data_IF_424574124770
#
_entry.id   IF_424574124770
#
_cell.length_a   1.000
_cell.length_b   1.000
_cell.length_c   1.000
_cell.angle_alpha   90.00
_cell.angle_beta   90.00
_cell.angle_gamma   90.00
#
_symmetry.space_group_name_H-M   'P 1'
#
loop_
_entity.id
_entity.type
_entity.pdbx_description
1 polymer ?
#
# COMPACT_ATOMS: atom_id res chain seq x y z
N UNK A 1 -13.25 11.30 23.02
CA UNK A 1 -12.24 10.44 23.69
C UNK A 1 -11.62 9.49 22.71
N UNK A 2 -10.54 9.56 22.62
CA UNK A 2 -9.51 8.55 22.04
C UNK A 2 -9.44 7.44 22.77
N UNK A 3 -9.51 6.44 22.57
CA UNK A 3 -9.68 5.17 22.73
C UNK A 3 -8.26 5.01 22.89
N UNK A 4 -7.03 4.90 23.60
CA UNK A 4 -6.12 4.84 23.45
C UNK A 4 -5.72 3.08 23.04
N UNK A 5 -5.99 2.69 21.84
CA UNK A 5 -5.50 0.90 21.50
C UNK A 5 -4.46 0.81 22.29
N UNK A 6 -4.49 -0.12 22.81
CA UNK A 6 -2.99 -1.07 22.90
C UNK A 6 -2.52 -1.33 21.26
N UNK A 7 -2.78 -1.29 20.26
CA UNK A 7 -2.35 -1.70 19.17
C UNK A 7 -2.10 -0.91 18.32
N UNK A 8 -0.79 -1.23 17.37
CA UNK A 8 0.23 -0.50 16.65
C UNK A 8 -1.24 0.13 15.05
N UNK A 9 -1.17 0.58 14.52
CA UNK A 9 -1.64 1.00 13.15
C UNK A 9 -1.99 -0.56 11.79
N UNK A 10 -1.20 -0.93 11.99
CA UNK A 10 -0.55 -2.13 11.34
C UNK A 10 -1.68 -3.25 11.74
N UNK A 11 -2.01 -3.56 12.94
CA UNK A 11 -2.44 -4.78 13.65
C UNK A 11 -3.93 -4.26 14.23
N UNK A 12 -4.36 -2.61 14.01
CA UNK A 12 -5.83 -2.61 13.67
C UNK A 12 -6.33 -2.52 12.39
N UNK A 13 -5.26 -2.44 11.06
CA UNK A 13 -5.68 -2.44 9.89
C UNK A 13 -5.93 -3.70 9.79
N UNK A 14 -5.15 -4.94 9.88
CA UNK A 14 -5.13 -6.12 10.07
C UNK A 14 -6.32 -6.65 10.47
N UNK A 15 -6.53 -6.23 11.71
CA UNK A 15 -8.15 -6.67 12.24
C UNK A 15 -9.30 -6.35 11.93
N UNK A 16 -9.01 -4.76 11.15
CA UNK A 16 -10.01 -4.66 10.63
C UNK A 16 -10.36 -5.33 9.14
N UNK A 17 -9.39 -6.00 8.42
CA UNK A 17 -9.35 -6.99 7.11
C UNK A 17 -10.25 -8.12 7.77
N UNK A 18 -9.13 -8.49 8.74
CA UNK A 18 -10.14 -9.88 9.24
C UNK A 18 -12.31 -10.02 9.55
N UNK A 19 -12.17 -8.49 10.42
CA UNK A 19 -12.96 -8.65 10.22
C UNK A 19 -14.12 -8.23 9.29
N UNK A 20 -14.14 -7.40 8.34
CA UNK A 20 -14.35 -7.43 7.12
C UNK A 20 -14.66 -8.98 5.89
N UNK A 21 -13.73 -9.28 6.34
CA UNK A 21 -13.37 -10.94 5.85
C UNK A 21 -14.58 -12.24 6.33
N UNK A 22 -14.99 -11.91 7.71
CA UNK A 22 -15.74 -12.59 8.44
C UNK A 22 -17.30 -12.36 8.36
N UNK A 23 -17.50 -10.82 7.83
CA UNK A 23 -18.82 -10.33 7.79
C UNK A 23 -19.22 -10.88 6.33
N UNK A 24 -18.30 -10.85 5.44
CA UNK A 24 -18.19 -11.21 3.92
C UNK A 24 -18.38 -12.78 4.12
N UNK A 25 -17.94 -13.59 4.78
CA UNK A 25 -18.28 -15.18 4.89
C UNK A 25 -19.55 -15.42 6.31
N UNK A 26 -20.56 -14.23 5.99
CA UNK A 26 -21.39 -14.05 6.99
C UNK A 26 -21.40 -14.62 8.71
N UNK A 27 -20.15 -15.16 8.64
CA UNK A 27 -19.81 -15.28 10.44
C UNK A 27 -20.22 -14.77 11.32
N UNK A 28 -21.08 -13.55 10.76
CA UNK A 28 -21.19 -12.41 11.76
C UNK A 28 -22.15 -11.68 11.25
N UNK A 29 -23.83 -12.32 12.40
CA UNK A 29 -24.87 -11.05 11.61
C UNK A 29 -25.14 -9.86 11.81
N UNK A 30 -23.96 -9.22 12.10
CA UNK A 30 -24.05 -7.58 12.36
C UNK A 30 -22.53 -7.19 12.17
N UNK A 31 -22.47 -5.96 12.17
CA UNK A 31 -21.33 -5.16 12.04
C UNK A 31 -20.90 -5.20 13.37
N UNK A 32 -21.81 -4.62 14.11
CA UNK A 32 -21.23 -4.41 15.82
C UNK A 32 -20.65 -5.70 16.85
N UNK A 33 -21.07 -7.13 16.36
CA UNK A 33 -20.30 -8.15 17.02
C UNK A 33 -19.47 -8.23 16.09
N UNK A 34 -18.68 -8.60 15.16
CA UNK A 34 -17.61 -8.13 14.41
C UNK A 34 -16.84 -7.66 14.96
N UNK A 35 -17.29 -6.28 15.16
CA UNK A 35 -16.35 -5.06 15.91
C UNK A 35 -16.20 -5.82 17.15
N UNK A 36 -16.93 -5.83 17.84
CA UNK A 36 -16.67 -6.44 19.67
C UNK A 36 -15.75 -7.39 19.39
N UNK A 37 -15.86 -8.56 18.68
CA UNK A 37 -15.02 -9.89 18.52
C UNK A 37 -13.39 -9.31 18.58
N UNK A 38 -13.68 -8.84 17.44
CA UNK A 38 -11.97 -8.49 16.47
C UNK A 38 -11.29 -7.01 17.60
N UNK A 39 -12.65 -6.49 18.40
CA UNK A 39 -12.05 -5.63 19.28
C UNK A 39 -11.57 -4.23 18.38
N UNK A 40 -12.29 -3.75 17.21
CA UNK A 40 -12.25 -2.78 16.66
C UNK A 40 -13.34 -1.29 16.71
N UNK A 41 -12.73 -0.60 16.91
CA UNK A 41 -14.14 0.58 16.80
C UNK A 41 -15.32 0.36 15.38
N UNK A 42 -16.24 0.23 16.38
CA UNK A 42 -17.21 -0.02 15.17
C UNK A 42 -17.69 0.94 13.96
N UNK A 43 -17.15 2.22 14.12
CA UNK A 43 -17.53 3.40 13.21
C UNK A 43 -16.36 3.19 12.21
N UNK A 44 -15.04 3.00 12.16
CA UNK A 44 -13.72 2.98 11.74
C UNK A 44 -14.29 1.22 10.85
N UNK A 45 -14.87 0.44 11.36
CA UNK A 45 -15.26 -0.95 10.82
C UNK A 45 -16.28 -0.54 9.93
N UNK A 46 -17.10 0.28 9.92
CA UNK A 46 -18.09 0.48 8.74
C UNK A 46 -17.55 1.54 8.15
N UNK A 47 -17.05 2.47 8.24
CA UNK A 47 -15.84 3.06 7.06
C UNK A 47 -15.20 2.27 6.45
N UNK A 48 -14.20 1.54 6.85
CA UNK A 48 -13.95 0.70 6.07
C UNK A 48 -14.48 -0.55 5.02
N UNK A 49 -15.35 -0.52 5.61
CA UNK A 49 -17.01 -1.60 4.43
C UNK A 49 -17.31 -0.94 3.29
N UNK A 50 -17.16 0.95 3.96
CA UNK A 50 -17.70 1.58 2.69
C UNK A 50 -16.38 1.93 1.78
N UNK A 51 -15.84 1.50 1.67
CA UNK A 51 -14.50 1.16 1.05
C UNK A 51 -13.36 3.13 1.21
N UNK A 52 -13.51 3.35 2.19
CA UNK A 52 -12.97 4.44 3.04
C UNK A 52 -11.25 3.98 2.88
N UNK A 53 -10.42 4.09 2.60
CA UNK A 53 -9.14 4.19 2.21
C UNK A 53 -8.24 4.72 3.76
N UNK A 54 -7.08 3.56 4.10
CA UNK A 54 -6.39 4.15 5.00
C UNK A 54 -5.72 5.38 4.51
N UNK A 55 -5.04 5.71 5.91
CA UNK A 55 -4.17 7.28 5.36
C UNK A 55 -3.29 6.91 4.80
N UNK A 56 -2.30 5.37 5.30
CA UNK A 56 -1.41 5.06 4.29
C UNK A 56 -1.47 5.28 3.14
N UNK A 57 -2.67 4.22 2.67
CA UNK A 57 -3.10 4.12 1.44
C UNK A 57 -3.52 5.43 0.18
N UNK A 58 -4.23 6.35 1.41
CA UNK A 58 -4.08 7.79 0.75
C UNK A 58 -3.23 8.78 0.17
N UNK A 59 -2.04 8.40 1.34
CA UNK A 59 -0.62 8.94 1.19
C UNK A 59 0.15 8.16 -0.31
N UNK A 60 -0.66 6.94 -0.42
CA UNK A 60 0.18 6.30 -1.88
C UNK A 60 0.10 7.09 -2.47
N UNK A 61 -0.77 7.72 -2.99
CA UNK A 61 -1.25 8.49 -4.21
C UNK A 61 -0.24 9.63 -4.44
N UNK A 62 -0.24 10.35 -3.68
CA UNK A 62 0.38 11.38 -3.15
C UNK A 62 2.24 11.30 -3.37
N UNK A 63 2.82 10.09 -2.87
CA UNK A 63 4.16 9.88 -3.10
C UNK A 63 4.65 9.68 -4.40
N UNK A 64 5.90 10.35 -4.34
CA UNK A 64 6.68 10.88 -5.76
C UNK A 64 7.41 8.90 -5.81
N UNK A 65 7.85 8.66 -4.56
CA UNK A 65 8.41 7.00 -4.97
C UNK A 65 7.14 6.18 -4.54
N UNK A 66 6.68 4.90 -5.22
CA UNK A 66 6.05 4.02 -4.40
C UNK A 66 6.33 3.35 -3.59
N UNK A 67 6.20 2.85 -2.57
CA UNK A 67 6.35 1.98 -1.43
C UNK A 67 7.36 0.88 -1.76
N UNK A 68 7.08 0.58 -3.02
CA UNK A 68 8.56 -0.48 -3.50
C UNK A 68 9.79 0.28 -3.98
N UNK A 69 9.82 1.46 -4.02
CA UNK A 69 10.39 2.21 -4.57
C UNK A 69 11.28 2.65 -3.16
N UNK A 70 10.50 3.06 -2.40
CA UNK A 70 10.78 3.07 -0.78
C UNK A 70 11.47 2.54 -0.22
N UNK A 71 10.90 1.50 -0.35
CA UNK A 71 11.57 0.20 0.54
C UNK A 71 13.34 -0.05 0.03
N UNK A 72 13.20 -0.04 -1.38
CA UNK A 72 14.35 -0.30 -1.83
C UNK A 72 15.96 0.72 -1.19
N UNK A 73 15.04 1.80 -1.37
CA UNK A 73 16.16 2.93 -0.93
C UNK A 73 15.87 2.64 0.71
N UNK A 74 15.21 2.42 2.05
CA UNK A 74 15.45 1.50 2.73
C UNK A 74 16.32 0.67 2.92
N UNK A 75 16.61 -0.19 2.35
CA UNK A 75 17.08 -1.51 2.70
C UNK A 75 18.89 -1.02 2.04
N UNK A 76 18.94 -0.64 0.95
CA UNK A 76 20.23 0.38 0.58
C UNK A 76 21.05 1.20 1.65
N UNK A 77 19.96 2.23 2.31
CA UNK A 77 20.16 2.85 3.72
C UNK A 77 20.94 1.89 4.90
N UNK A 78 19.86 1.09 4.78
CA UNK A 78 20.16 0.20 5.95
C UNK A 78 21.85 -0.62 5.97
N UNK A 79 21.98 -1.23 4.75
CA UNK A 79 23.12 -2.04 3.98
C UNK A 79 24.32 -1.01 4.39
N UNK A 80 24.51 -0.01 3.50
CA UNK A 80 24.96 1.60 4.41
C UNK A 80 25.71 1.30 5.50
N UNK A 81 24.63 1.50 6.14
CA UNK A 81 24.48 1.95 7.55
C UNK A 81 25.67 0.68 8.60
N UNK A 82 25.16 -0.55 8.20
CA UNK A 82 25.90 -1.46 8.60
C UNK A 82 27.00 -1.21 7.90
N UNK A 83 27.87 -1.50 7.12
CA UNK A 83 29.05 -1.14 6.39
C UNK A 83 29.43 -0.27 7.10
N UNK A 84 29.27 0.45 7.94
CA UNK A 84 30.31 1.84 8.66
C UNK A 84 30.16 2.77 7.95
N UNK A 85 29.25 2.82 6.67
CA UNK A 85 29.46 3.88 5.71
C UNK A 85 27.91 4.72 5.72
N UNK A 86 27.60 5.38 6.95
CA UNK A 86 25.91 6.02 6.89
C UNK A 86 26.16 6.59 5.62
N UNK A 87 24.57 6.81 4.87
CA UNK A 87 24.53 7.77 3.47
C UNK A 87 23.84 9.17 4.28
N UNK A 88 24.44 9.87 3.55
CA UNK A 88 24.41 11.13 3.38
C UNK A 88 23.16 11.77 2.54
N UNK A 89 22.69 12.64 3.62
CA UNK A 89 21.30 13.02 2.93
C UNK A 89 20.88 13.17 1.35
N UNK A 90 22.27 13.86 1.14
CA UNK A 90 22.46 14.11 -0.62
C UNK A 90 22.59 12.89 -1.00
N UNK A 91 22.96 12.15 -0.70
CA UNK A 91 23.38 10.91 -1.37
C UNK A 91 22.24 10.20 -1.47
N UNK A 92 21.34 9.65 -0.57
CA UNK A 92 19.78 9.14 -0.62
C UNK A 92 19.21 10.29 -1.24
N UNK A 93 18.98 11.02 -1.33
CA UNK A 93 18.15 12.13 -2.66
C UNK A 93 18.56 11.60 -4.01
N UNK A 94 20.39 11.77 -4.20
CA UNK A 94 21.08 10.75 -6.03
C UNK A 94 20.10 9.51 -6.02
N UNK A 95 20.18 8.73 -5.24
CA UNK A 95 19.69 7.16 -5.15
C UNK A 95 18.52 7.52 -5.63
N UNK A 96 17.37 8.46 -4.54
CA UNK A 96 16.26 8.21 -4.72
C UNK A 96 15.50 8.74 -6.10
N UNK A 97 16.20 9.70 -6.80
CA UNK A 97 15.71 10.57 -7.81
C UNK A 97 16.69 9.01 -9.43
N UNK A 98 17.58 8.74 -8.97
CA UNK A 98 17.31 7.50 -9.93
C UNK A 98 16.78 6.07 -9.90
N UNK A 99 16.46 6.26 -8.42
CA UNK A 99 15.51 5.00 -8.79
C UNK A 99 14.18 5.63 -9.51
N UNK A 100 13.93 6.69 -9.30
CA UNK A 100 12.45 7.30 -9.92
C UNK A 100 12.48 7.52 -11.63
N UNK A 101 14.10 7.46 -12.04
CA UNK A 101 13.91 7.60 -13.40
C UNK A 101 14.43 6.34 -13.72
N UNK A 102 14.78 5.40 -13.38
CA UNK A 102 14.38 4.40 -14.16
C UNK A 102 13.61 3.28 -14.20
N UNK A 103 12.66 3.82 -13.43
CA UNK A 103 11.28 3.41 -13.42
C UNK A 103 10.36 4.01 -14.67
N UNK A 104 10.69 5.16 -15.04
CA UNK A 104 10.10 6.03 -16.26
C UNK A 104 10.36 5.42 -17.59
N UNK A 105 11.66 4.75 -17.13
CA UNK A 105 12.17 4.25 -18.77
C UNK A 105 11.42 2.48 -18.87
N UNK A 106 11.80 2.03 -17.64
CA UNK A 106 10.85 0.51 -17.32
C UNK A 106 9.29 0.71 -18.16
N UNK A 107 8.62 1.63 -17.29
CA UNK A 107 7.51 1.83 -18.14
C UNK A 107 7.60 2.30 -19.39
N UNK A 108 8.02 3.16 -19.98
CA UNK A 108 8.22 3.50 -21.36
C UNK A 108 8.11 2.73 -22.13
N UNK A 109 8.85 1.56 -21.97
CA UNK A 109 9.60 0.36 -22.96
C UNK A 109 8.37 -0.54 -22.89
N UNK A 110 7.57 -0.71 -22.27
CA UNK A 110 6.63 -1.67 -21.63
C UNK A 110 5.55 -1.32 -22.59
N UNK A 111 5.09 -0.47 -23.77
CA UNK A 111 4.27 -0.17 -24.23
C UNK A 111 4.57 -1.15 -25.50
N UNK A 112 3.44 -2.23 -25.39
CA UNK A 112 3.14 -2.62 -26.55
C UNK A 112 1.96 -1.97 -27.50
N UNK A 113 2.67 -1.92 -28.78
CA UNK A 113 1.60 -0.71 -29.69
C UNK A 113 0.27 -2.66 -30.00
N UNK A 114 -0.24 -2.59 -29.39
CA UNK A 114 -1.24 -3.68 -29.84
C UNK A 114 -2.73 -2.88 -30.88
N UNK A 115 -2.20 -2.39 -32.07
CA UNK A 115 -3.20 -2.77 -32.74
C UNK A 115 -2.35 -3.04 -33.91
N UNK A 116 -2.26 -4.46 -34.45
CA UNK A 116 -2.60 -5.05 -35.69
C UNK A 116 -4.16 -6.10 -35.58
N UNK A 117 -5.19 -5.80 -35.89
CA UNK A 117 -6.23 -6.50 -35.78
C UNK A 117 -6.04 -7.13 -37.21
N UNK A 118 -5.45 -8.53 -37.75
CA UNK A 118 -5.77 -8.59 -38.87
C UNK A 118 -7.07 -8.64 -39.37
N UNK A 119 -7.33 -7.69 -40.45
CA UNK A 119 -8.76 -7.60 -41.23
C UNK A 119 -9.04 -9.53 -41.69
N UNK A 120 -10.25 -9.55 -40.94
CA UNK A 120 -11.30 -10.73 -41.53
C UNK A 120 -11.53 -10.31 -42.89
N UNK A 121 -11.09 -11.29 -43.66
CA UNK A 121 -11.16 -10.98 -45.00
C UNK A 121 -13.08 -11.54 -45.14
N UNK A 122 -14.13 -11.16 -45.22
CA UNK A 122 -14.89 -11.58 -45.96
C UNK A 122 -15.39 -11.56 -47.47
N UNK A 123 -15.49 -12.97 -48.05
CA UNK A 123 -15.83 -13.50 -48.95
C UNK A 123 -15.52 -15.26 -49.31
#
# INVERSE_FOLDING_TARGET
MYTQSPFTPAQIEEKLQQAILALQLKEFKSIRKAAKYFEVPKSTLADRLAGKKTRSQTHEIAQILSNAEENTLVRWISQLTITGFPATPMLVKEMADEIRLRYIQVASSRIPTSTEIPLIGHE
#
